data_IF_435358533238
#
_entry.id   IF_435358533238
#
_cell.length_a   1.000
_cell.length_b   1.000
_cell.length_c   1.000
_cell.angle_alpha   90.00
_cell.angle_beta   90.00
_cell.angle_gamma   90.00
#
_symmetry.space_group_name_H-M   'P 1'
#
loop_
_entity.id
_entity.type
_entity.pdbx_description
1 polymer ?
#
# COMPACT_ATOMS: atom_id res chain seq x y z
N UNK A 1 -25.07 -21.52 18.00
CA UNK A 1 -26.26 -20.42 18.22
C UNK A 1 -24.79 -19.31 18.09
N UNK A 2 -25.84 -18.99 16.18
CA UNK A 2 -24.74 -17.55 15.88
C UNK A 2 -24.89 -16.30 16.81
N UNK A 3 -23.62 -15.68 17.41
CA UNK A 3 -23.60 -14.56 17.48
C UNK A 3 -24.05 -13.81 16.44
N UNK A 4 -25.64 -13.29 17.12
CA UNK A 4 -25.84 -12.20 16.08
C UNK A 4 -25.12 -10.87 16.73
N UNK A 5 -25.01 -10.28 15.29
CA UNK A 5 -24.01 -9.49 15.43
C UNK A 5 -25.52 -8.12 16.05
N UNK A 6 -25.20 -8.02 17.29
CA UNK A 6 -26.54 -7.17 17.57
C UNK A 6 -25.97 -5.63 18.04
N UNK A 7 -24.18 -5.49 17.92
CA UNK A 7 -24.08 -4.05 17.85
C UNK A 7 -22.69 -4.04 17.02
N UNK A 8 -23.46 -3.20 15.81
CA UNK A 8 -22.82 -2.74 14.75
C UNK A 8 -21.60 -1.59 15.10
N UNK A 9 -21.96 -1.22 15.80
CA UNK A 9 -21.48 0.85 16.37
C UNK A 9 -20.02 0.07 17.09
N UNK A 10 -20.36 -1.31 18.07
CA UNK A 10 -18.91 -1.89 18.35
C UNK A 10 -18.16 -2.33 17.43
N UNK A 11 -18.95 -2.70 16.29
CA UNK A 11 -17.47 -3.56 15.61
C UNK A 11 -17.28 -2.33 14.79
N UNK A 12 -18.20 -1.21 14.15
CA UNK A 12 -17.09 -0.18 13.43
C UNK A 12 -15.99 0.66 14.42
N UNK A 13 -16.07 0.43 15.75
CA UNK A 13 -15.29 1.03 16.90
C UNK A 13 -13.99 0.27 16.85
N UNK A 14 -13.90 -1.14 16.70
CA UNK A 14 -13.27 -2.10 17.05
C UNK A 14 -12.12 -2.48 15.61
N UNK A 15 -12.71 -1.89 14.24
CA UNK A 15 -12.32 -1.90 12.83
C UNK A 15 -11.42 -0.84 13.19
N UNK A 16 -11.72 0.35 13.37
CA UNK A 16 -11.05 1.44 13.44
C UNK A 16 -10.28 1.38 14.42
N UNK A 17 -10.33 1.04 15.32
CA UNK A 17 -9.31 0.81 16.36
C UNK A 17 -8.28 0.01 16.04
N UNK A 18 -8.82 -1.11 15.70
CA UNK A 18 -7.57 -2.29 14.67
C UNK A 18 -6.69 -1.34 13.73
N UNK A 19 -7.65 -1.03 12.77
CA UNK A 19 -6.24 -0.31 11.97
C UNK A 19 -5.42 0.96 12.49
N UNK A 20 -5.96 1.70 13.56
CA UNK A 20 -5.27 2.61 14.16
C UNK A 20 -4.32 2.08 14.84
N UNK A 21 -3.98 1.09 15.34
CA UNK A 21 -3.25 0.80 16.50
C UNK A 21 -2.28 0.07 15.23
N UNK A 22 -2.68 -0.75 14.18
CA UNK A 22 -1.54 -1.50 13.55
C UNK A 22 -0.68 -0.21 12.58
N UNK A 23 -1.51 0.90 12.31
CA UNK A 23 -0.66 1.69 11.79
C UNK A 23 0.31 2.77 12.50
N UNK A 24 0.12 2.74 13.78
CA UNK A 24 0.89 3.27 14.54
C UNK A 24 2.02 2.54 14.88
N UNK A 25 1.83 1.09 15.47
CA UNK A 25 2.74 0.03 15.26
C UNK A 25 3.98 0.32 13.53
N UNK A 26 3.21 -0.06 12.54
CA UNK A 26 4.02 0.04 11.34
C UNK A 26 4.79 1.27 11.41
N UNK A 27 3.96 2.21 11.78
CA UNK A 27 5.27 3.34 11.67
C UNK A 27 6.30 3.74 12.39
N UNK A 28 5.85 2.93 13.91
CA UNK A 28 6.95 2.90 14.70
C UNK A 28 8.24 1.72 14.92
N UNK A 29 8.07 0.80 14.00
CA UNK A 29 8.40 -0.44 12.87
C UNK A 29 9.78 0.71 12.13
N UNK A 30 9.10 1.13 11.07
CA UNK A 30 9.40 1.94 9.78
C UNK A 30 10.08 3.44 10.24
N UNK A 31 10.20 3.54 11.58
CA UNK A 31 11.00 4.63 12.27
C UNK A 31 12.16 4.64 12.04
N UNK A 32 12.81 3.55 12.08
CA UNK A 32 14.46 3.14 11.49
C UNK A 32 14.73 3.27 10.00
N UNK A 33 13.70 2.92 9.38
CA UNK A 33 13.75 3.41 7.92
C UNK A 33 13.60 4.97 7.01
N UNK A 34 14.38 5.11 6.19
CA UNK A 34 14.42 6.38 6.13
C UNK A 34 12.91 6.81 5.51
N UNK A 35 11.76 7.22 6.70
CA UNK A 35 10.87 7.87 6.74
C UNK A 35 9.61 7.54 5.42
N UNK A 36 8.68 7.26 5.69
CA UNK A 36 7.56 7.32 4.68
C UNK A 36 7.65 7.13 2.96
N UNK A 37 8.78 6.54 2.78
CA UNK A 37 8.90 6.35 1.03
C UNK A 37 8.81 4.83 1.14
N UNK A 38 8.83 4.13 2.15
CA UNK A 38 8.56 2.66 1.88
C UNK A 38 6.97 2.19 1.22
N UNK A 39 5.85 2.67 1.50
CA UNK A 39 5.04 2.26 0.59
C UNK A 39 5.28 2.67 -1.02
N UNK A 40 5.67 4.08 -1.16
CA UNK A 40 5.87 4.26 -2.58
C UNK A 40 7.03 3.46 -3.27
N UNK A 41 8.09 3.27 -2.40
CA UNK A 41 8.95 2.17 -2.90
C UNK A 41 8.89 1.22 -3.24
N UNK A 42 7.58 0.34 -2.35
CA UNK A 42 7.10 -0.79 -2.62
C UNK A 42 5.63 -0.82 -3.79
N UNK A 43 4.97 0.21 -3.86
CA UNK A 43 4.37 0.86 -5.51
C UNK A 43 5.18 0.37 -6.34
N UNK A 44 5.98 1.49 -6.29
CA UNK A 44 7.16 1.42 -7.50
C UNK A 44 7.83 0.14 -7.89
N UNK A 45 8.25 -0.76 -6.98
CA UNK A 45 8.94 -1.70 -7.19
C UNK A 45 7.81 -3.21 -8.14
N UNK A 46 6.69 -3.02 -7.28
CA UNK A 46 5.98 -3.57 -7.63
C UNK A 46 4.93 -3.55 -9.22
N UNK A 47 5.40 -2.13 -9.43
CA UNK A 47 4.57 -1.24 -10.71
C UNK A 47 5.56 -1.31 -11.56
N UNK A 48 6.95 -1.77 -11.59
CA UNK A 48 8.02 -1.26 -12.44
C UNK A 48 7.92 -3.22 -12.38
N UNK A 49 7.67 -4.34 -11.98
CA UNK A 49 8.02 -5.48 -12.05
C UNK A 49 6.78 -5.91 -13.21
N UNK A 50 5.62 -5.51 -12.73
CA UNK A 50 4.75 -5.86 -14.23
C UNK A 50 4.59 -4.72 -15.36
N UNK A 51 5.03 -4.04 -15.27
CA UNK A 51 4.76 -2.90 -16.42
C UNK A 51 5.82 -1.86 -16.69
N UNK A 52 7.03 -2.22 -16.21
CA UNK A 52 8.47 -1.85 -16.47
C UNK A 52 8.79 -2.37 -17.28
N UNK A 53 9.70 -1.58 -18.28
CA UNK A 53 11.14 -1.66 -18.66
C UNK A 53 12.39 -1.43 -19.15
N UNK A 54 13.21 -2.45 -18.68
CA UNK A 54 14.69 -1.85 -18.41
C UNK A 54 14.73 -1.34 -16.60
N UNK A 55 13.53 -2.02 -16.08
CA UNK A 55 14.27 -1.65 -14.70
C UNK A 55 13.33 -0.37 -14.31
N UNK A 56 12.61 0.47 -15.59
CA UNK A 56 12.04 2.16 -15.39
C UNK A 56 10.75 2.09 -15.42
N UNK A 57 9.73 3.31 -15.25
CA UNK A 57 8.25 3.08 -15.28
C UNK A 57 8.15 4.98 -16.03
N UNK A 58 7.23 5.27 -16.71
CA UNK A 58 7.06 6.79 -16.58
C UNK A 58 5.76 6.97 -15.47
N UNK A 59 6.01 8.25 -14.99
CA UNK A 59 5.56 8.54 -13.74
C UNK A 59 4.28 8.96 -14.37
N UNK A 60 3.90 9.20 -15.39
CA UNK A 60 2.17 9.42 -15.76
C UNK A 60 1.61 7.94 -15.38
N UNK A 61 2.18 6.25 -15.55
CA UNK A 61 1.71 5.25 -15.33
C UNK A 61 1.75 4.85 -14.16
N UNK A 62 2.63 5.54 -13.20
CA UNK A 62 2.67 5.42 -11.77
C UNK A 62 1.52 5.90 -11.17
N UNK A 63 0.94 7.21 -11.69
CA UNK A 63 -0.15 7.83 -11.01
C UNK A 63 -1.43 7.43 -11.16
N UNK A 64 -1.54 6.68 -12.41
CA UNK A 64 -2.30 5.75 -12.84
C UNK A 64 -2.91 4.79 -12.32
N UNK A 65 -2.08 4.12 -11.97
CA UNK A 65 -1.73 2.66 -11.47
C UNK A 65 -1.97 3.27 -9.93
N UNK A 66 -1.45 3.67 -9.26
CA UNK A 66 -1.65 4.46 -8.10
C UNK A 66 -3.15 5.26 -7.68
N UNK A 67 -3.94 5.27 -8.58
CA UNK A 67 -5.04 6.17 -8.30
C UNK A 67 -5.18 7.30 -7.65
N UNK A 68 -3.88 7.83 -7.29
CA UNK A 68 -3.38 9.61 -6.84
C UNK A 68 -3.13 10.75 -8.24
N UNK A 69 -3.92 11.78 -7.91
CA UNK A 69 -3.78 13.04 -8.56
C UNK A 69 -1.75 13.13 -8.55
N UNK A 70 -1.73 13.47 -9.71
CA UNK A 70 -0.31 13.61 -10.52
C UNK A 70 0.75 14.62 -9.44
N UNK A 71 0.10 15.57 -8.67
CA UNK A 71 0.92 16.37 -7.93
C UNK A 71 1.33 15.53 -6.45
N UNK A 72 0.37 14.95 -5.75
CA UNK A 72 0.68 13.99 -5.26
C UNK A 72 1.91 13.05 -5.71
N UNK A 73 1.83 12.42 -6.15
CA UNK A 73 2.46 11.76 -7.04
C UNK A 73 4.35 12.58 -7.21
N UNK A 74 4.49 13.43 -7.73
CA UNK A 74 5.30 14.03 -7.94
C UNK A 74 5.91 15.01 -6.86
N UNK A 75 5.26 15.09 -5.92
CA UNK A 75 5.99 15.57 -4.91
C UNK A 75 6.51 14.16 -3.73
N UNK A 76 5.97 13.06 -3.91
CA UNK A 76 6.82 11.95 -3.35
C UNK A 76 8.00 11.31 -4.03
N UNK A 77 7.87 11.79 -4.98
CA UNK A 77 8.96 11.18 -6.01
C UNK A 77 9.96 12.18 -5.64
N UNK A 78 9.60 13.66 -5.47
CA UNK A 78 10.56 14.68 -5.38
C UNK A 78 11.69 14.29 -4.04
N UNK A 79 11.04 13.76 -2.95
CA UNK A 79 11.45 13.16 -1.61
C UNK A 79 12.62 12.37 -1.92
N UNK A 80 12.08 11.51 -2.51
CA UNK A 80 12.60 10.34 -2.84
C UNK A 80 14.03 10.15 -3.40
N UNK A 81 14.21 11.18 -4.98
CA UNK A 81 14.88 11.68 -5.56
C UNK A 81 16.17 12.31 -4.81
N UNK A 82 16.01 13.33 -3.91
CA UNK A 82 16.09 13.94 -3.20
C UNK A 82 16.65 13.22 -1.81
N UNK A 83 16.58 12.09 -1.23
CA UNK A 83 17.39 10.97 -0.76
C UNK A 83 18.00 10.12 -1.39
N UNK A 84 18.20 10.27 -2.57
CA UNK A 84 18.89 8.94 -3.68
C UNK A 84 18.35 7.83 -3.97
N UNK A 85 17.25 7.74 -3.32
CA UNK A 85 16.03 6.07 -3.36
C UNK A 85 15.83 6.24 -4.93
N UNK A 86 15.74 6.84 -5.38
CA UNK A 86 15.35 7.28 -6.93
C UNK A 86 15.73 7.46 -8.02
N UNK A 87 15.84 7.67 -9.41
CA UNK A 87 15.94 8.44 -9.95
C UNK A 87 15.60 8.52 -11.43
N UNK A 88 15.30 9.83 -11.52
CA UNK A 88 14.47 10.33 -12.83
C UNK A 88 15.22 10.35 -14.48
N UNK A 89 14.58 10.07 -14.97
CA UNK A 89 15.59 9.73 -16.49
C UNK A 89 14.42 10.62 -17.35
N UNK A 90 15.05 11.53 -18.23
CA UNK A 90 14.32 12.44 -19.29
C UNK A 90 13.91 11.51 -20.48
N UNK A 91 12.92 10.88 -20.86
CA UNK A 91 13.02 10.00 -21.89
C UNK A 91 13.56 10.45 -23.10
N UNK A 92 14.37 9.41 -23.97
CA UNK A 92 15.24 10.11 -24.99
C UNK A 92 14.63 10.16 -26.39
N UNK A 93 13.28 9.34 -26.31
CA UNK A 93 12.17 9.87 -27.34
C UNK A 93 11.29 10.76 -27.55
N UNK A 94 11.26 11.00 -26.20
CA UNK A 94 10.09 12.24 -26.04
C UNK A 94 10.52 12.69 -24.68
N UNK A 95 11.03 14.08 -24.70
CA UNK A 95 11.43 15.17 -23.64
C UNK A 95 10.54 15.43 -22.57
N UNK A 96 9.29 15.23 -23.18
CA UNK A 96 7.85 15.32 -21.99
C UNK A 96 7.73 14.68 -21.29
N UNK A 97 7.84 13.41 -21.07
CA UNK A 97 7.85 11.84 -20.25
C UNK A 97 9.28 12.12 -19.47
N UNK A 98 8.78 11.28 -18.08
CA UNK A 98 9.95 11.04 -17.42
C UNK A 98 9.97 9.97 -16.96
N UNK A 99 10.51 9.12 -17.06
CA UNK A 99 10.90 7.88 -16.20
C UNK A 99 11.22 7.97 -15.31
N UNK A 100 11.71 6.86 -14.01
CA UNK A 100 11.55 6.54 -12.98
C UNK A 100 12.18 5.19 -12.51
N UNK A 101 13.43 5.05 -11.80
CA UNK A 101 14.25 3.87 -11.62
C UNK A 101 14.32 3.90 -9.65
N UNK A 102 14.63 3.00 -9.49
CA UNK A 102 15.08 2.68 -7.96
C UNK A 102 16.39 2.48 -7.82
N UNK A 103 17.38 3.66 -7.29
CA UNK A 103 18.41 2.80 -7.01
C UNK A 103 19.07 2.00 -6.19
N UNK A 104 20.41 1.21 -6.26
CA UNK A 104 20.51 0.59 -5.83
C UNK A 104 20.78 0.97 -3.90
N UNK A 105 20.51 2.11 -3.40
CA UNK A 105 20.43 2.66 -2.16
C UNK A 105 18.42 2.36 -1.48
N UNK A 106 17.63 2.68 -2.50
CA UNK A 106 16.56 2.43 -2.54
C UNK A 106 15.96 0.90 -2.63
N UNK A 107 16.64 0.01 -3.33
CA UNK A 107 16.43 -1.27 -3.23
C UNK A 107 16.79 -1.66 -1.69
N UNK A 108 17.78 -1.07 -1.31
CA UNK A 108 18.74 -1.45 0.23
C UNK A 108 17.48 -1.01 1.53
N UNK A 109 17.23 0.35 0.80
CA UNK A 109 15.87 1.21 2.11
C UNK A 109 14.65 -0.05 1.91
N UNK A 110 14.29 0.01 1.25
CA UNK A 110 12.93 -0.88 0.59
C UNK A 110 13.07 -2.44 1.64
N UNK A 111 14.00 -3.32 1.47
CA UNK A 111 14.33 -4.81 2.16
C UNK A 111 14.50 -4.33 3.43
N UNK A 112 15.22 -3.37 3.88
CA UNK A 112 15.45 -2.73 5.29
C UNK A 112 14.03 -2.75 5.87
N UNK A 113 13.38 -1.87 5.01
CA UNK A 113 11.78 -1.54 5.51
C UNK A 113 10.64 -3.00 5.58
N UNK A 114 10.98 -4.01 4.62
CA UNK A 114 10.33 -4.87 4.69
C UNK A 114 10.69 -5.93 5.98
N UNK A 115 12.31 -6.16 6.39
CA UNK A 115 12.95 -6.82 7.39
C UNK A 115 11.87 -6.11 8.68
N UNK A 116 11.88 -5.16 8.90
CA UNK A 116 11.11 -4.07 9.99
C UNK A 116 9.76 -4.20 10.33
N UNK A 117 8.90 -4.45 9.38
CA UNK A 117 7.61 -5.10 8.82
C UNK A 117 7.45 -6.70 9.32
N UNK A 118 8.04 -7.53 8.66
CA UNK A 118 8.14 -8.86 8.97
C UNK A 118 8.69 -8.90 10.40
N UNK A 119 9.64 -8.28 11.11
CA UNK A 119 9.98 -8.33 12.83
C UNK A 119 8.49 -8.27 13.55
N UNK A 120 7.94 -6.90 13.42
CA UNK A 120 6.44 -5.86 13.37
C UNK A 120 5.32 -7.26 13.39
N UNK A 121 5.33 -7.65 12.40
CA UNK A 121 4.70 -8.91 12.26
C UNK A 121 4.46 -10.08 12.99
N UNK A 122 5.72 -10.46 12.54
CA UNK A 122 5.89 -11.57 13.25
C UNK A 122 5.73 -11.95 14.87
N UNK A 123 6.22 -10.69 15.70
CA UNK A 123 6.31 -10.11 16.76
C UNK A 123 4.52 -10.45 17.24
N UNK A 124 3.68 -9.57 16.62
CA UNK A 124 1.92 -9.91 16.62
C UNK A 124 1.53 -11.81 16.39
N UNK A 125 2.44 -12.05 15.85
CA UNK A 125 2.50 -13.76 15.32
C UNK A 125 2.35 -14.50 16.31
N UNK A 126 3.74 -14.05 16.78
CA UNK A 126 4.15 -14.89 17.98
C UNK A 126 3.22 -14.77 19.68
N UNK A 127 2.78 -13.76 19.99
CA UNK A 127 0.89 -13.55 20.62
C UNK A 127 -0.18 -14.56 20.50
N UNK A 128 -0.07 -15.00 19.74
CA UNK A 128 -1.06 -15.98 18.97
C UNK A 128 -0.78 -17.25 18.80
N UNK A 129 -2.17 -18.25 19.82
CA UNK A 129 -1.35 -19.86 19.84
C UNK A 129 -1.55 -19.82 18.10
N UNK A 130 -0.89 -21.71 17.94
CA UNK A 130 -1.26 -21.96 16.36
C UNK A 130 -2.13 -21.91 16.18
N UNK A 131 -3.47 -22.46 16.64
CA UNK A 131 -4.71 -22.58 15.95
C UNK A 131 -5.43 -21.29 15.80
N UNK A 132 -5.05 -20.36 16.95
CA UNK A 132 -5.40 -18.75 16.18
C UNK A 132 -4.78 -18.01 15.25
N UNK A 133 -3.94 -18.11 15.11
CA UNK A 133 -3.16 -18.38 13.62
C UNK A 133 -3.50 -18.84 12.31
N UNK A 134 -3.90 -20.05 12.53
CA UNK A 134 -4.84 -20.51 11.51
C UNK A 134 -6.20 -20.34 11.30
N UNK A 135 -6.87 -20.14 12.37
CA UNK A 135 -7.87 -19.27 12.10
C UNK A 135 -8.27 -17.92 11.30
N UNK A 136 -7.03 -17.21 11.43
CA UNK A 136 -6.74 -15.36 10.74
C UNK A 136 -6.13 -15.99 9.38
N UNK A 137 -5.75 -17.08 9.14
CA UNK A 137 -5.46 -17.55 7.68
C UNK A 137 -6.23 -17.80 7.36
N UNK A 138 -7.40 -18.56 7.55
CA UNK A 138 -8.71 -18.96 6.56
C UNK A 138 -9.77 -17.76 7.17
N UNK A 139 -9.48 -16.71 8.02
CA UNK A 139 -10.75 -15.44 7.70
C UNK A 139 -10.25 -14.49 7.05
N UNK A 140 -8.83 -13.93 6.41
CA UNK A 140 -8.22 -13.13 5.80
C UNK A 140 -8.66 -13.18 4.69
N UNK A 141 -8.74 -13.94 4.07
CA UNK A 141 -9.35 -14.41 2.58
C UNK A 141 -10.82 -14.06 2.24
N UNK A 142 -11.50 -14.43 3.36
CA UNK A 142 -12.95 -14.68 3.18
C UNK A 142 -13.06 -13.02 3.70
N UNK A 143 -12.67 -12.85 4.57
CA UNK A 143 -13.10 -11.20 4.36
C UNK A 143 -12.59 -10.47 3.43
N UNK A 144 -11.51 -10.50 3.25
CA UNK A 144 -11.13 -9.62 1.95
C UNK A 144 -11.99 -9.59 0.97
N UNK A 145 -12.75 -10.75 0.40
CA UNK A 145 -13.45 -11.03 -0.77
C UNK A 145 -14.74 -10.42 -0.25
N UNK A 146 -15.32 -10.46 1.00
CA UNK A 146 -16.93 -9.78 1.22
C UNK A 146 -16.47 -8.42 1.10
N UNK A 147 -15.44 -7.59 1.65
CA UNK A 147 -15.10 -6.14 1.61
C UNK A 147 -14.83 -5.53 0.21
N UNK A 148 -14.12 -6.35 -0.43
CA UNK A 148 -14.17 -6.24 -2.22
C UNK A 148 -15.08 -6.13 -3.03
N UNK A 149 -16.42 -7.23 -2.70
CA UNK A 149 -17.24 -7.12 -3.39
C UNK A 149 -18.51 -6.27 -2.23
N UNK A 150 -18.10 -5.76 -1.88
CA UNK A 150 -19.28 -4.57 -1.38
C UNK A 150 -18.62 -3.72 -1.70
N UNK A 151 -17.12 -3.10 -1.66
CA UNK A 151 -16.81 -1.92 -2.39
C UNK A 151 -17.08 -1.50 -3.92
N UNK A 152 -17.12 -3.02 -4.58
CA UNK A 152 -17.38 -3.02 -5.90
C UNK A 152 -19.09 -2.76 -6.33
N UNK A 153 -19.73 -3.34 -5.37
CA UNK A 153 -21.29 -2.61 -5.03
C UNK A 153 -21.69 -0.74 -5.03
N UNK A 154 -20.71 -0.57 -3.88
CA UNK A 154 -20.77 0.72 -3.58
C UNK A 154 -20.95 1.54 -4.85
N UNK A 155 -19.68 1.05 -5.46
CA UNK A 155 -18.71 2.39 -6.91
C UNK A 155 -19.79 1.98 -7.96
N UNK A 156 -20.69 0.65 -8.46
CA UNK A 156 -21.68 0.78 -9.40
C UNK A 156 -22.60 1.67 -8.69
N UNK A 157 -23.37 1.80 -7.70
CA UNK A 157 -24.71 2.36 -7.46
C UNK A 157 -24.40 3.64 -7.53
N UNK A 158 -22.88 4.11 -6.85
CA UNK A 158 -22.32 5.86 -7.21
C UNK A 158 -22.29 6.19 -8.76
N UNK A 159 -21.66 5.22 -9.50
CA UNK A 159 -22.16 5.95 -10.72
C UNK A 159 -23.38 5.63 -11.52
N UNK A 160 -24.43 5.21 -11.21
CA UNK A 160 -25.43 4.84 -11.38
C UNK A 160 -26.07 6.34 -11.20
N UNK A 161 -26.19 6.58 -9.91
CA UNK A 161 -26.62 8.02 -9.58
C UNK A 161 -26.36 9.32 -9.87
N UNK A 162 -24.72 8.97 -10.68
CA UNK A 162 -24.82 10.43 -11.39
C UNK A 162 -24.39 10.53 -13.37
N UNK A 163 -25.18 9.50 -13.48
CA UNK A 163 -25.73 9.31 -14.56
C UNK A 163 -27.23 9.88 -15.26
N UNK A 164 -27.88 10.04 -13.85
CA UNK A 164 -29.24 10.25 -13.77
C UNK A 164 -29.36 11.55 -13.36
N UNK A 165 -28.81 12.75 -12.74
CA UNK A 165 -28.83 13.91 -12.25
C UNK A 165 -28.21 14.87 -13.64
#
# INVERSE_FOLDING_TARGET
MQPVITDLAGLFHYIFRLLDETKRGMSAALSSCPKCHFAMLETLSTLIAKHGHEGTIYVSQLAEASRQAMPVISRGLRTLEQEGLIERITDPNDRRKTLVRITPQGRAASAAGEEALVRYFSGIAHRLTPEQRQQFFELKDILLAAIEAENAEQNQKLKGDNQNG
#
